data_IF_761716195246
#
_entry.id   IF_761716195246
#
_cell.length_a   1.000
_cell.length_b   1.000
_cell.length_c   1.000
_cell.angle_alpha   90.00
_cell.angle_beta   90.00
_cell.angle_gamma   90.00
#
_symmetry.space_group_name_H-M   'P 1'
#
loop_
_entity.id
_entity.type
_entity.pdbx_description
1 polymer ?
#
# COMPACT_ATOMS: atom_id res chain seq x y z
N UNK A 1 -18.32 28.24 -1.49
CA UNK A 1 -18.35 26.92 -2.55
C UNK A 1 -18.91 25.69 -2.16
N UNK A 2 -19.60 24.99 -3.14
CA UNK A 2 -20.28 23.37 -2.35
C UNK A 2 -18.97 22.93 -2.08
N UNK A 3 -18.74 21.78 -1.10
CA UNK A 3 -17.88 20.72 -0.98
C UNK A 3 -17.45 19.72 -1.96
N UNK A 4 -16.24 19.49 -2.10
CA UNK A 4 -15.93 18.37 -3.04
C UNK A 4 -15.47 17.28 -2.19
N UNK A 5 -15.78 16.02 -2.71
CA UNK A 5 -15.33 14.79 -2.13
C UNK A 5 -15.42 14.23 -3.23
N UNK A 6 -14.31 12.95 -2.97
CA UNK A 6 -13.81 11.50 -3.65
C UNK A 6 -12.89 10.59 -3.94
N UNK A 7 -13.20 9.39 -4.38
CA UNK A 7 -12.01 8.25 -3.91
C UNK A 7 -11.01 8.18 -4.82
N UNK A 8 -10.20 8.58 -4.62
CA UNK A 8 -9.13 8.80 -5.51
C UNK A 8 -7.90 7.14 -5.12
N UNK A 9 -8.13 6.69 -6.13
CA UNK A 9 -7.57 5.08 -6.67
C UNK A 9 -6.18 5.03 -6.96
N UNK A 10 -4.92 4.14 -6.14
CA UNK A 10 -3.91 4.44 -6.70
C UNK A 10 -3.41 2.99 -6.99
N UNK A 11 -3.59 2.65 -8.55
CA UNK A 11 -3.34 1.32 -9.34
C UNK A 11 -1.79 1.59 -10.14
N UNK A 12 -1.07 0.45 -10.58
CA UNK A 12 -0.19 0.34 -10.88
C UNK A 12 0.69 -1.10 -10.56
N UNK A 13 1.62 -0.92 -11.57
CA UNK A 13 2.54 -2.47 -11.39
C UNK A 13 3.05 -1.89 -9.92
N UNK A 14 4.12 -3.70 -9.39
CA UNK A 14 4.43 -3.48 -8.44
C UNK A 14 5.56 -2.54 -8.72
N UNK A 15 6.20 -2.36 -7.31
CA UNK A 15 7.59 -1.14 -7.13
C UNK A 15 7.82 -0.09 -7.70
N UNK A 16 6.28 0.48 -8.72
CA UNK A 16 6.57 1.60 -9.66
C UNK A 16 6.26 3.07 -8.25
N UNK A 17 6.29 2.69 -6.95
CA UNK A 17 6.23 3.87 -5.37
C UNK A 17 4.55 4.23 -5.45
N UNK A 18 4.14 3.25 -5.74
CA UNK A 18 2.45 3.50 -5.29
C UNK A 18 2.24 3.83 -3.65
N UNK A 19 2.92 3.43 -2.70
CA UNK A 19 3.01 3.58 -1.65
C UNK A 19 3.54 4.53 -0.90
N UNK A 20 4.78 4.70 -1.47
CA UNK A 20 5.63 6.06 -1.63
C UNK A 20 4.57 7.54 -1.91
N UNK A 21 3.92 7.33 -2.87
CA UNK A 21 3.12 8.48 -3.04
C UNK A 21 2.04 8.47 -2.49
N UNK A 22 1.29 7.76 -2.13
CA UNK A 22 -0.02 7.61 -1.20
C UNK A 22 0.41 8.41 0.19
N UNK A 23 1.97 7.80 0.92
CA UNK A 23 2.13 8.34 2.15
C UNK A 23 2.79 9.63 1.88
N UNK A 24 3.55 10.43 0.74
CA UNK A 24 3.84 11.56 0.54
C UNK A 24 2.72 12.71 0.17
N UNK A 25 1.48 11.65 -0.29
CA UNK A 25 0.28 12.86 -0.78
C UNK A 25 -0.74 13.25 0.91
N UNK A 26 -0.64 12.20 1.73
CA UNK A 26 -1.17 11.73 2.61
C UNK A 26 -0.49 12.92 3.86
N UNK A 27 0.86 12.55 3.46
CA UNK A 27 1.90 13.28 4.69
C UNK A 27 2.25 12.69 5.79
N UNK A 28 1.70 11.24 5.90
CA UNK A 28 1.83 10.26 6.93
C UNK A 28 2.34 8.83 6.57
N UNK A 29 3.14 8.22 7.18
CA UNK A 29 3.58 7.03 6.92
C UNK A 29 1.94 5.93 7.15
N UNK A 30 1.20 5.69 6.70
CA UNK A 30 0.32 4.67 6.47
C UNK A 30 0.43 3.62 5.85
N UNK A 31 1.17 2.93 4.75
CA UNK A 31 1.87 2.16 3.81
C UNK A 31 2.91 2.02 4.13
N UNK A 32 3.49 0.09 4.58
CA UNK A 32 4.55 0.32 4.67
C UNK A 32 5.49 0.53 2.90
N UNK A 33 6.76 0.65 2.98
CA UNK A 33 7.29 0.66 1.82
C UNK A 33 8.55 -0.14 2.05
N UNK A 34 8.82 -0.96 0.95
CA UNK A 34 10.13 -1.88 0.42
C UNK A 34 10.52 -1.65 -0.94
N UNK A 35 11.64 -2.35 -0.99
CA UNK A 35 12.31 -2.58 -2.45
C UNK A 35 11.45 -3.45 -3.31
N UNK A 36 10.63 -4.90 -1.99
CA UNK A 36 9.90 -6.40 -2.61
C UNK A 36 8.79 -6.19 -3.18
N UNK A 37 8.37 -6.91 -4.32
CA UNK A 37 7.35 -7.35 -4.59
C UNK A 37 6.02 -7.56 -3.47
N UNK A 38 4.95 -7.55 -3.60
CA UNK A 38 3.83 -7.47 -2.87
C UNK A 38 4.13 -7.12 -1.41
N UNK A 39 5.07 -5.96 -1.23
CA UNK A 39 4.76 -5.14 -0.02
C UNK A 39 3.55 -4.73 0.29
N UNK A 40 2.39 -3.89 -0.30
CA UNK A 40 1.47 -3.88 -0.10
C UNK A 40 0.24 -5.04 -0.50
N UNK A 41 -0.56 -5.66 0.61
CA UNK A 41 -1.37 -6.60 0.09
C UNK A 41 -2.65 -6.35 0.45
N UNK A 42 -3.00 -5.63 1.49
CA UNK A 42 -4.36 -4.56 1.46
C UNK A 42 -4.78 -3.69 0.69
N UNK A 43 -5.98 -3.34 0.69
CA UNK A 43 -6.42 -1.66 0.36
C UNK A 43 -5.94 -1.17 1.59
N UNK A 44 -5.67 0.28 1.32
CA UNK A 44 -5.26 1.24 2.68
C UNK A 44 -5.94 2.51 2.31
N UNK A 45 -6.61 3.21 2.60
CA UNK A 45 -7.21 4.56 2.78
C UNK A 45 -6.59 5.25 3.37
N UNK A 46 -5.88 6.47 3.07
CA UNK A 46 -5.51 7.55 3.62
C UNK A 46 -6.76 8.98 3.20
N UNK A 47 -6.88 9.12 4.57
CA UNK A 47 -7.92 10.54 3.99
C UNK A 47 -6.86 11.68 4.47
N UNK A 48 -7.26 13.05 3.56
CA UNK A 48 -6.73 13.95 3.12
C UNK A 48 -7.94 15.29 3.50
N UNK A 49 -8.02 16.36 4.24
CA UNK A 49 -9.23 17.16 4.00
C UNK A 49 -8.51 18.53 3.80
N UNK A 50 -9.10 19.64 2.74
CA UNK A 50 -8.47 21.02 2.59
C UNK A 50 -9.97 21.67 3.25
N UNK A 51 -9.90 22.69 3.14
CA UNK A 51 -11.24 23.77 3.54
C UNK A 51 -12.43 23.73 2.72
N UNK A 52 -12.39 23.21 2.24
CA UNK A 52 -13.46 22.61 0.89
C UNK A 52 -13.41 21.65 0.08
N UNK A 53 -12.62 20.63 0.62
CA UNK A 53 -12.52 19.47 -0.07
C UNK A 53 -12.19 18.20 0.95
N UNK A 54 -12.09 16.81 0.54
CA UNK A 54 -11.92 15.91 1.49
C UNK A 54 -11.16 15.02 0.19
N UNK A 55 -10.35 13.99 0.07
CA UNK A 55 -9.86 13.35 -0.82
C UNK A 55 -9.70 11.66 -0.37
N UNK A 56 -10.25 10.96 -0.76
CA UNK A 56 -9.71 9.52 0.49
C UNK A 56 -9.27 9.02 -0.65
N UNK A 57 -7.66 8.74 -0.58
CA UNK A 57 -6.65 8.37 -1.36
C UNK A 57 -6.69 7.06 -0.70
N UNK A 58 -6.62 5.60 -1.64
CA UNK A 58 -6.65 4.71 -1.82
C UNK A 58 -5.32 3.30 -2.42
N UNK A 59 -4.35 3.43 -1.64
CA UNK A 59 -2.94 2.31 -1.75
C UNK A 59 -3.63 0.90 -2.29
N UNK A 60 -3.38 0.35 -3.29
CA UNK A 60 -3.50 -1.17 -3.82
C UNK A 60 -3.00 -2.05 -3.77
N UNK A 61 -2.49 -3.01 -3.79
CA UNK A 61 -1.62 -4.01 -4.06
C UNK A 61 -0.92 -3.99 -5.75
N UNK A 62 0.14 -4.05 -6.41
CA UNK A 62 0.87 -3.92 -7.14
C UNK A 62 0.16 -4.89 -8.25
N UNK A 63 -0.20 -4.37 -9.50
CA UNK A 63 -1.00 -5.72 -10.44
C UNK A 63 -0.11 -6.61 -10.92
N UNK A 64 -0.73 -8.18 -10.71
CA UNK A 64 0.03 -9.27 -10.89
C UNK A 64 -1.10 -10.05 -11.52
N UNK A 65 0.02 -10.88 -12.13
CA UNK A 65 -0.34 -12.61 -12.55
C UNK A 65 -1.35 -13.25 -11.35
N UNK A 66 -1.72 -13.80 -10.78
CA UNK A 66 -2.52 -14.32 -9.84
C UNK A 66 -1.81 -15.97 -9.53
N UNK A 67 -1.18 -16.36 -9.01
CA UNK A 67 -1.05 -17.73 -8.64
C UNK A 67 -1.39 -18.47 -7.61
N UNK A 68 -1.78 -17.77 -6.82
CA UNK A 68 -2.94 -18.43 -5.52
C UNK A 68 -3.46 -17.81 -4.80
N UNK A 69 -4.41 -17.98 -4.09
CA UNK A 69 -5.65 -17.56 -3.73
C UNK A 69 -5.42 -16.33 -2.96
N UNK A 70 -4.16 -15.99 -1.97
CA UNK A 70 -4.28 -14.22 -1.89
C UNK A 70 -3.52 -13.49 -3.11
N UNK A 71 -2.90 -13.89 -3.84
CA UNK A 71 -2.98 -13.26 -4.99
C UNK A 71 -4.22 -12.80 -5.66
N UNK A 72 -5.48 -13.52 -5.72
CA UNK A 72 -6.61 -13.80 -6.51
C UNK A 72 -7.21 -12.72 -5.72
N UNK A 73 -7.02 -12.23 -3.98
CA UNK A 73 -7.59 -11.29 -3.40
C UNK A 73 -7.23 -9.99 -3.68
N UNK A 74 -5.70 -10.44 -3.52
CA UNK A 74 -5.17 -9.39 -4.29
C UNK A 74 -5.58 -8.34 -5.16
N UNK A 75 -5.91 -9.01 -6.23
CA UNK A 75 -6.06 -8.50 -7.14
C UNK A 75 -7.70 -8.14 -7.64
N UNK A 76 -8.28 -8.87 -6.65
CA UNK A 76 -9.85 -8.47 -6.34
C UNK A 76 -9.43 -6.68 -5.47
N UNK A 77 -8.79 -6.69 -4.43
CA UNK A 77 -8.71 -5.09 -4.14
C UNK A 77 -8.48 -4.41 -5.30
N UNK A 78 -7.77 -4.72 -6.63
CA UNK A 78 -7.34 -3.79 -7.56
C UNK A 78 -8.71 -3.42 -8.24
N UNK A 79 -9.13 -4.92 -8.67
CA UNK A 79 -10.25 -4.50 -9.07
C UNK A 79 -11.70 -3.44 -8.52
N UNK A 80 -11.94 -3.82 -7.24
CA UNK A 80 -12.57 -3.40 -7.13
C UNK A 80 -12.77 -1.65 -6.92
N UNK A 81 -11.26 -1.12 -6.66
CA UNK A 81 -10.90 -0.11 -6.54
C UNK A 81 -10.62 0.99 -7.83
N UNK A 82 -10.59 0.39 -9.58
CA UNK A 82 -11.11 0.44 -10.11
C UNK A 82 -12.51 0.60 -9.82
N UNK A 83 -13.53 0.04 -9.69
CA UNK A 83 -14.74 0.09 -9.57
C UNK A 83 -15.47 1.44 -8.90
N UNK A 84 -14.91 1.43 -7.87
CA UNK A 84 -15.75 2.68 -7.10
C UNK A 84 -14.82 4.14 -7.02
N UNK A 85 -13.98 3.70 -8.09
CA UNK A 85 -12.95 4.82 -7.86
C UNK A 85 -13.51 6.16 -8.73
N UNK A 86 -13.99 7.41 -8.10
CA UNK A 86 -13.94 9.02 -8.85
C UNK A 86 -13.21 9.23 -9.40
N UNK A 87 -11.56 9.08 -9.33
CA UNK A 87 -10.55 9.67 -10.20
C UNK A 87 -9.41 8.14 -9.71
N UNK A 88 -8.97 8.07 -10.85
CA UNK A 88 -7.67 6.90 -10.30
C UNK A 88 -6.47 7.30 -11.41
N UNK A 89 -5.41 7.28 -10.10
CA UNK A 89 -3.87 7.81 -9.83
C UNK A 89 -3.29 6.63 -10.87
N UNK A 90 -2.94 6.90 -12.06
CA UNK A 90 -2.34 5.40 -12.76
C UNK A 90 -0.84 5.77 -12.42
N UNK A 91 0.08 4.93 -11.67
CA UNK A 91 1.13 5.36 -11.46
C UNK A 91 2.34 4.14 -12.24
N UNK A 92 3.03 4.79 -13.10
CA UNK A 92 4.15 3.60 -13.84
C UNK A 92 5.13 4.73 -13.30
N UNK A 93 6.81 4.16 -13.59
CA UNK A 93 7.64 5.05 -13.14
C UNK A 93 9.11 5.06 -14.49
N UNK A 94 9.79 5.54 -14.35
CA UNK A 94 11.20 5.51 -15.28
C UNK A 94 11.47 4.48 -15.79
N UNK A 95 11.64 3.24 -14.89
CA UNK A 95 12.36 2.44 -15.45
C UNK A 95 11.94 1.01 -15.77
N UNK A 96 10.33 0.76 -15.63
CA UNK A 96 9.25 -0.37 -16.02
C UNK A 96 9.35 0.10 -17.66
N UNK A 97 8.98 -1.00 -18.14
CA UNK A 97 8.40 -0.75 -19.82
C UNK A 97 7.20 -0.81 -19.34
N UNK A 98 6.82 0.42 -20.09
CA UNK A 98 5.66 1.08 -20.29
C UNK A 98 4.48 -0.46 -20.91
N UNK A 99 4.84 -1.21 -21.37
CA UNK A 99 3.40 -2.18 -21.74
C UNK A 99 3.44 -3.21 -21.18
N UNK A 100 4.04 -3.52 -20.07
CA UNK A 100 4.03 -4.51 -18.77
C UNK A 100 2.87 -5.56 -18.85
N UNK A 101 1.28 -4.16 -18.91
CA UNK A 101 0.23 -4.62 -18.28
C UNK A 101 -0.72 -4.06 -19.09
N UNK A 102 -0.47 -3.94 -20.59
CA UNK A 102 -1.36 -3.65 -21.89
C UNK A 102 -3.10 -3.90 -21.07
N UNK A 103 -3.26 -5.08 -20.95
CA UNK A 103 -5.10 -4.96 -20.88
C UNK A 103 -5.67 -4.09 -19.54
N UNK A 104 -4.49 -3.60 -18.41
CA UNK A 104 -5.30 -2.54 -17.64
C UNK A 104 -5.09 -1.07 -18.18
N UNK A 105 -3.84 -0.91 -19.04
CA UNK A 105 -4.29 0.28 -19.58
C UNK A 105 -5.10 0.55 -20.57
N UNK A 106 -5.61 -0.84 -21.64
CA UNK A 106 -6.75 -0.76 -22.25
C UNK A 106 -7.96 -0.75 -21.15
N UNK A 107 -7.84 -1.04 -20.19
CA UNK A 107 -9.13 -0.48 -19.23
C UNK A 107 -9.64 0.54 -18.79
N UNK A 108 -8.76 1.03 -18.51
CA UNK A 108 -8.29 2.61 -18.26
C UNK A 108 -8.63 3.15 -19.34
N UNK A 109 -7.99 3.27 -20.67
CA UNK A 109 -8.74 4.11 -22.25
C UNK A 109 -10.39 4.04 -22.21
N UNK A 110 -10.85 3.30 -21.04
CA UNK A 110 -12.76 2.91 -21.41
C UNK A 110 -13.41 2.80 -20.22
N UNK A 111 -12.43 3.51 -19.44
CA UNK A 111 -13.16 3.99 -18.06
C UNK A 111 -13.82 5.23 -17.74
N UNK A 112 -14.73 5.66 -17.20
CA UNK A 112 -15.80 6.64 -17.18
C UNK A 112 -14.62 7.88 -16.32
N UNK A 113 -14.62 7.75 -15.20
CA UNK A 113 -13.97 8.41 -14.47
C UNK A 113 -12.77 9.03 -14.97
N UNK A 114 -12.04 10.49 -14.00
CA UNK A 114 -10.75 11.14 -15.07
C UNK A 114 -9.77 9.97 -14.11
N UNK A 115 -8.59 10.04 -15.38
CA UNK A 115 -7.13 9.43 -14.81
C UNK A 115 -6.54 10.37 -15.13
N UNK A 116 -5.63 10.27 -14.05
CA UNK A 116 -4.34 10.83 -14.10
C UNK A 116 -2.76 9.66 -13.79
N UNK A 117 -2.42 9.99 -14.95
CA UNK A 117 -0.70 9.17 -15.03
C UNK A 117 -0.02 9.52 -14.21
N UNK A 118 0.64 9.15 -13.08
CA UNK A 118 2.05 9.70 -12.42
C UNK A 118 2.97 8.77 -13.02
N UNK A 119 3.87 9.53 -13.88
CA UNK A 119 5.32 9.11 -14.06
C UNK A 119 6.36 9.38 -13.32
N UNK A 120 6.03 8.20 -11.78
CA UNK A 120 7.41 8.48 -10.70
C UNK A 120 8.76 7.87 -11.18
N UNK A 121 9.93 8.75 -10.07
CA UNK A 121 10.93 8.21 -9.75
C UNK A 121 11.73 8.80 -10.86
N UNK A 122 11.28 10.17 -11.10
CA UNK A 122 12.33 11.27 -12.66
C UNK A 122 13.06 11.65 -11.57
N UNK A 123 13.80 11.57 -10.59
CA UNK A 123 15.03 11.86 -9.85
C UNK A 123 16.15 10.80 -9.99
N UNK A 124 15.49 9.51 -10.61
CA UNK A 124 16.79 8.79 -10.92
C UNK A 124 16.93 8.55 -12.91
N UNK A 125 16.45 9.40 -13.37
CA UNK A 125 15.95 9.30 -15.11
C UNK A 125 16.48 10.42 -15.40
N UNK A 126 16.86 10.32 -16.92
CA UNK A 126 17.03 11.53 -17.84
C UNK A 126 15.78 12.30 -17.99
N UNK A 127 16.15 13.29 -18.23
CA UNK A 127 15.14 14.33 -19.10
C UNK A 127 14.90 13.70 -20.31
N UNK A 128 15.57 13.22 -21.30
CA UNK A 128 15.27 12.40 -22.17
C UNK A 128 14.04 11.06 -22.42
N UNK A 129 14.28 10.71 -21.32
CA UNK A 129 13.54 9.20 -21.43
C UNK A 129 11.93 10.08 -20.66
N UNK A 130 12.05 11.15 -19.49
CA UNK A 130 11.00 11.41 -18.82
C UNK A 130 10.21 12.02 -20.41
N UNK A 131 10.49 12.88 -21.04
CA UNK A 131 9.72 13.32 -22.35
C UNK A 131 9.42 12.47 -23.02
N UNK A 132 10.42 10.94 -23.24
CA UNK A 132 9.73 9.63 -24.11
C UNK A 132 8.30 9.55 -23.42
N UNK A 133 8.36 9.24 -22.25
CA UNK A 133 7.07 8.61 -21.56
C UNK A 133 6.49 9.78 -21.81
N UNK A 134 6.27 10.67 -21.08
CA UNK A 134 5.27 11.84 -21.96
C UNK A 134 4.41 11.29 -22.61
N UNK A 135 5.48 11.71 -23.72
CA UNK A 135 4.82 11.54 -25.53
C UNK A 135 4.00 10.29 -25.14
N UNK A 136 3.83 9.18 -24.98
CA UNK A 136 3.71 7.83 -25.06
C UNK A 136 2.65 7.80 -24.45
N UNK A 137 2.50 7.88 -23.10
CA UNK A 137 0.88 8.11 -22.24
C UNK A 137 0.41 8.95 -22.51
N UNK A 138 0.31 10.28 -23.12
CA UNK A 138 -0.45 10.97 -24.15
C UNK A 138 -1.33 10.49 -25.04
N UNK A 139 -0.12 9.64 -25.87
CA UNK A 139 -0.80 9.05 -26.96
C UNK A 139 -1.60 7.49 -26.59
N UNK A 140 -1.26 7.24 -25.46
CA UNK A 140 -1.81 5.46 -25.12
C UNK A 140 -3.60 6.06 -24.49
N UNK A 141 -3.07 7.18 -23.24
CA UNK A 141 -3.93 7.93 -22.60
C UNK A 141 -5.06 9.18 -23.07
N UNK A 142 -5.33 9.42 -24.54
CA UNK A 142 -5.38 10.80 -24.75
C UNK A 142 -6.31 12.15 -23.76
N UNK A 143 -7.29 11.02 -22.96
CA UNK A 143 -7.93 12.18 -22.28
C UNK A 143 -7.53 11.89 -20.98
N UNK A 144 -6.44 11.38 -20.62
CA UNK A 144 -5.89 11.51 -19.01
C UNK A 144 -4.48 12.48 -18.77
N UNK A 145 -4.65 12.80 -17.75
CA UNK A 145 -3.68 13.98 -17.45
C UNK A 145 -2.43 13.31 -17.05
N UNK A 146 -1.22 13.67 -17.93
CA UNK A 146 0.34 13.10 -16.93
C UNK A 146 1.24 14.07 -16.60
N UNK A 147 1.86 13.67 -15.28
CA UNK A 147 2.14 14.11 -14.62
C UNK A 147 3.63 13.72 -14.09
N UNK A 148 4.69 14.21 -14.72
CA UNK A 148 6.17 13.38 -14.09
C UNK A 148 6.28 14.26 -12.42
N UNK A 149 6.40 13.32 -11.62
CA UNK A 149 6.89 13.18 -10.39
C UNK A 149 8.05 12.46 -9.90
N UNK A 150 8.63 12.70 -8.38
CA UNK A 150 9.60 12.22 -7.69
C UNK A 150 8.67 12.30 -6.24
N UNK A 151 8.19 10.91 -5.70
CA UNK A 151 7.50 10.84 -4.93
C UNK A 151 8.77 10.62 -3.46
N UNK A 152 9.84 10.17 -4.08
CA UNK A 152 10.63 10.31 -2.80
C UNK A 152 11.01 11.28 -2.63
N UNK A 153 11.21 12.53 -3.02
CA UNK A 153 11.75 13.62 -3.37
C UNK A 153 11.16 14.97 -3.18
N UNK A 154 9.48 13.88 -3.07
CA UNK A 154 8.58 15.11 -2.90
C UNK A 154 8.21 16.20 -3.96
N UNK A 155 9.19 15.99 -5.46
CA UNK A 155 9.30 16.57 -6.57
C UNK A 155 7.46 16.78 -6.81
N UNK A 156 6.89 17.88 -7.22
CA UNK A 156 5.82 17.41 -7.96
C UNK A 156 4.16 17.32 -7.81
N UNK A 157 4.48 17.16 -6.48
CA UNK A 157 3.44 16.40 -5.55
C UNK A 157 2.01 17.43 -5.67
N UNK A 158 2.35 18.81 -5.16
CA UNK A 158 0.95 19.64 -5.19
C UNK A 158 0.52 19.65 -7.18
N UNK A 159 1.40 19.47 -7.99
CA UNK A 159 0.33 19.64 -9.26
C UNK A 159 0.09 17.99 -9.52
N UNK A 160 -0.34 16.99 -8.57
CA UNK A 160 -0.93 16.05 -8.52
C UNK A 160 -1.94 16.43 -7.95
N UNK A 161 -2.18 16.94 -6.98
CA UNK A 161 -2.90 17.60 -5.91
C UNK A 161 -3.90 18.47 -6.59
N UNK A 162 -3.38 19.64 -7.07
CA UNK A 162 -4.44 20.21 -7.94
C UNK A 162 -5.24 20.06 -8.86
N UNK A 163 -4.34 18.52 -9.84
CA UNK A 163 -5.08 17.76 -10.73
C UNK A 163 -6.10 16.74 -10.09
N UNK A 164 -5.86 16.42 -8.78
CA UNK A 164 -7.16 15.59 -8.43
C UNK A 164 -7.99 16.35 -7.16
N UNK A 165 -7.90 17.65 -6.85
CA UNK A 165 -8.89 18.41 -6.41
C UNK A 165 -9.53 19.24 -7.60
N UNK A 166 -9.04 19.70 -8.52
CA UNK A 166 -10.15 20.42 -9.99
C UNK A 166 -10.85 19.21 -10.37
N UNK A 167 -10.88 17.55 -10.24
CA UNK A 167 -11.80 17.37 -10.60
C UNK A 167 -12.41 16.00 -9.69
N UNK A 168 -12.56 16.88 -8.36
CA UNK A 168 -13.24 15.76 -7.12
C UNK A 168 -14.81 16.31 -7.56
N UNK A 169 -15.64 15.26 -7.42
CA UNK A 169 -17.11 15.53 -7.97
C UNK A 169 -17.74 16.10 -6.27
N UNK A 170 -18.59 17.33 -6.78
CA UNK A 170 -19.56 17.74 -5.63
C UNK A 170 -20.34 16.92 -4.78
N UNK A 171 -19.64 17.03 -3.30
CA UNK A 171 -20.22 15.39 -2.46
C UNK A 171 -20.00 16.14 -1.22
N UNK A 172 -20.62 16.13 -0.43
CA UNK A 172 -20.05 15.94 1.24
C UNK A 172 -18.96 15.01 1.59
N UNK A 173 -18.05 15.61 2.70
CA UNK A 173 -17.27 15.00 3.22
C UNK A 173 -17.75 12.96 3.36
N UNK A 174 -16.96 12.16 2.98
CA UNK A 174 -16.83 10.88 3.51
C UNK A 174 -17.25 10.14 4.85
N UNK A 175 -15.95 10.84 5.13
CA UNK A 175 -15.61 11.01 6.45
C UNK A 175 -15.01 11.95 7.20
N UNK A 176 -15.37 11.90 8.76
CA UNK A 176 -15.25 13.06 9.65
C UNK A 176 -13.63 13.58 9.68
N UNK A 177 -13.83 14.99 9.49
CA UNK A 177 -12.32 15.68 9.25
C UNK A 177 -11.27 15.40 10.40
N UNK A 178 -11.22 14.69 11.32
CA UNK A 178 -10.35 14.18 12.13
C UNK A 178 -10.22 12.55 11.99
N UNK A 179 -10.77 12.02 10.84
CA UNK A 179 -10.43 10.40 10.66
C UNK A 179 -9.04 10.64 9.37
N UNK A 180 -8.23 9.82 9.42
CA UNK A 180 -7.01 9.98 8.62
C UNK A 180 -6.56 8.41 7.99
N UNK A 181 -7.50 7.44 8.76
CA UNK A 181 -7.53 6.90 7.69
C UNK A 181 -8.37 5.25 8.34
N UNK A 182 -8.83 4.59 7.64
CA UNK A 182 -9.94 3.25 7.53
C UNK A 182 -9.27 2.43 8.38
N UNK A 183 -8.20 2.49 8.69
CA UNK A 183 -7.65 1.36 9.50
C UNK A 183 -7.72 1.53 10.86
N UNK A 184 -7.80 0.51 11.81
CA UNK A 184 -7.29 0.27 13.51
C UNK A 184 -5.63 0.23 13.55
N UNK A 185 -5.18 0.19 14.93
CA UNK A 185 -4.21 -0.05 15.34
C UNK A 185 -3.67 -0.97 15.20
N UNK A 186 -4.32 -1.99 15.19
CA UNK A 186 -3.86 -3.49 15.19
C UNK A 186 -3.52 -3.98 13.78
N UNK A 187 -4.34 -3.32 12.57
CA UNK A 187 -4.06 -3.43 11.34
C UNK A 187 -1.92 -2.92 11.22
N UNK A 188 -2.23 -1.96 11.29
CA UNK A 188 -0.58 -0.98 11.29
C UNK A 188 0.44 -1.90 12.32
N UNK A 189 0.25 -2.47 13.76
CA UNK A 189 0.72 -3.32 14.24
C UNK A 189 1.27 -4.71 13.44
N UNK A 190 0.12 -5.04 12.73
CA UNK A 190 0.53 -6.36 11.90
C UNK A 190 1.53 -5.68 10.90
N UNK A 191 1.14 -4.76 10.47
CA UNK A 191 2.14 -4.39 8.96
C UNK A 191 3.53 -3.71 9.12
N UNK A 192 3.83 -3.33 10.39
CA UNK A 192 5.07 -2.94 11.11
C UNK A 192 5.69 -3.47 11.25
N UNK A 193 5.37 -5.00 11.72
CA UNK A 193 6.23 -6.19 11.92
C UNK A 193 6.40 -6.84 10.54
N UNK A 194 5.25 -7.15 9.95
CA UNK A 194 5.45 -7.36 8.11
C UNK A 194 6.63 -6.98 7.56
N UNK A 195 6.49 -5.45 7.54
CA UNK A 195 7.85 -4.50 7.37
C UNK A 195 9.34 -5.04 7.42
N UNK A 196 9.03 -5.70 8.85
CA UNK A 196 10.39 -6.07 9.19
C UNK A 196 11.19 -7.15 8.98
N UNK A 197 9.88 -8.28 8.36
CA UNK A 197 9.88 -9.55 7.32
C UNK A 197 10.60 -9.41 6.31
N UNK A 198 9.85 -8.34 5.73
CA UNK A 198 10.29 -7.69 4.53
C UNK A 198 12.05 -7.14 4.27
N UNK A 199 12.09 -6.41 5.57
CA UNK A 199 13.60 -6.36 4.94
C UNK A 199 14.59 -7.04 5.43
N UNK A 200 14.31 -7.90 6.34
CA UNK A 200 15.31 -8.78 7.30
C UNK A 200 15.27 -9.88 6.53
N UNK A 201 14.68 -10.41 6.04
CA UNK A 201 14.69 -11.84 5.80
C UNK A 201 14.61 -11.83 3.84
N UNK A 202 15.21 -12.83 3.50
CA UNK A 202 15.30 -12.92 1.32
C UNK A 202 14.65 -14.19 1.11
N UNK A 203 14.82 -14.24 0.17
CA UNK A 203 14.26 -15.37 -0.73
C UNK A 203 12.68 -15.44 -0.36
N UNK A 204 12.41 -16.76 -0.30
CA UNK A 204 10.44 -17.11 -0.49
C UNK A 204 9.96 -16.43 1.12
N UNK A 205 11.07 -16.62 2.09
CA UNK A 205 10.57 -16.18 3.64
C UNK A 205 9.68 -14.92 3.31
N UNK A 206 9.73 -13.67 2.99
CA UNK A 206 8.83 -12.62 2.86
C UNK A 206 7.38 -12.75 2.53
N UNK A 207 7.61 -13.69 1.32
CA UNK A 207 6.06 -14.08 1.05
C UNK A 207 5.54 -15.30 1.18
N UNK A 208 6.13 -16.32 2.17
CA UNK A 208 5.61 -17.05 2.96
C UNK A 208 5.54 -17.30 3.99
N UNK A 209 5.31 -16.03 4.98
CA UNK A 209 4.84 -15.60 6.21
C UNK A 209 3.49 -14.21 5.88
N UNK A 210 2.83 -14.48 6.77
CA UNK A 210 1.38 -13.55 7.31
C UNK A 210 1.87 -13.45 9.09
N UNK A 211 1.43 -11.92 9.27
CA UNK A 211 0.83 -11.58 10.55
C UNK A 211 -0.54 -11.93 10.96
N UNK A 212 -0.68 -11.65 11.85
CA UNK A 212 -1.73 -12.12 12.70
C UNK A 212 -1.48 -11.67 14.15
N UNK A 213 -2.26 -10.50 14.97
CA UNK A 213 -2.66 -10.05 15.80
C UNK A 213 -3.47 -10.57 17.08
N UNK A 214 -2.83 -11.34 17.80
CA UNK A 214 -3.82 -12.29 18.86
C UNK A 214 -4.31 -11.43 20.04
N UNK A 215 -3.73 -10.35 19.97
CA UNK A 215 -3.87 -9.39 21.60
C UNK A 215 -3.52 -8.55 20.99
N UNK A 216 -4.21 -7.57 21.76
CA UNK A 216 -4.27 -6.11 21.46
C UNK A 216 -4.63 -5.08 22.93
N UNK A 217 -3.91 -4.68 23.99
CA UNK A 217 -4.64 -4.69 24.87
C UNK A 217 -4.24 -2.85 25.56
N UNK A 218 -4.74 -2.04 25.41
CA UNK A 218 -4.42 -0.86 25.99
C UNK A 218 -4.35 -0.26 27.34
N UNK A 219 -3.09 0.04 27.96
CA UNK A 219 -3.16 0.42 29.38
C UNK A 219 -2.83 1.67 28.69
N UNK A 220 -2.66 2.26 30.24
CA UNK A 220 -2.56 3.77 30.43
C UNK A 220 -1.50 4.37 30.21
N UNK A 221 -0.33 3.49 30.21
CA UNK A 221 1.07 4.30 29.70
C UNK A 221 1.42 3.18 29.07
N UNK A 222 0.70 2.09 28.32
CA UNK A 222 1.94 1.27 27.03
C UNK A 222 0.66 0.20 26.59
N UNK A 223 0.96 -0.04 25.14
CA UNK A 223 0.38 -1.17 24.37
C UNK A 223 0.98 -2.13 24.86
N UNK A 224 0.17 -3.91 24.85
CA UNK A 224 0.38 -4.80 25.09
C UNK A 224 0.23 -5.77 23.96
N UNK A 225 1.25 -6.15 23.20
CA UNK A 225 0.59 -6.32 21.57
C UNK A 225 1.31 -8.07 21.54
N UNK A 226 0.26 -8.70 21.61
CA UNK A 226 0.82 -10.57 21.12
C UNK A 226 0.43 -11.13 20.24
N UNK A 227 1.26 -10.86 19.03
CA UNK A 227 1.23 -11.08 17.21
C UNK A 227 2.19 -13.03 17.04
N UNK A 228 1.83 -13.19 16.41
CA UNK A 228 1.95 -14.30 15.61
C UNK A 228 2.57 -14.28 14.08
N UNK A 229 3.58 -14.41 13.54
CA UNK A 229 3.68 -15.38 12.58
C UNK A 229 3.65 -16.20 11.46
N UNK A 230 2.85 -16.43 11.07
CA UNK A 230 2.23 -17.69 10.27
C UNK A 230 3.49 -18.07 9.25
N UNK A 231 3.72 -19.37 9.23
CA UNK A 231 4.77 -19.65 7.92
C UNK A 231 4.02 -20.70 7.47
N UNK A 232 4.78 -21.30 6.25
CA UNK A 232 3.76 -22.29 5.32
C UNK A 232 4.65 -23.54 5.79
N UNK A 233 5.86 -23.64 6.77
CA UNK A 233 7.12 -24.81 6.65
C UNK A 233 7.50 -24.78 7.75
N UNK A 234 8.21 -25.85 8.79
CA UNK A 234 9.22 -25.78 9.82
C UNK A 234 10.00 -25.08 9.58
N UNK A 235 10.70 -25.67 8.29
CA UNK A 235 11.79 -25.16 8.01
C UNK A 235 12.33 -23.56 7.83
N UNK A 236 10.77 -22.86 7.11
CA UNK A 236 10.75 -21.58 7.18
C UNK A 236 10.71 -21.21 9.05
N UNK A 237 10.01 -21.80 9.74
CA UNK A 237 9.71 -21.46 11.05
C UNK A 237 11.40 -21.19 11.82
N UNK A 238 11.92 -22.08 11.32
CA UNK A 238 13.65 -22.50 11.71
C UNK A 238 14.17 -21.14 11.23
N UNK A 239 14.23 -20.71 10.31
CA UNK A 239 15.16 -19.56 9.68
C UNK A 239 14.32 -17.74 9.98
N UNK A 240 13.03 -18.15 10.41
CA UNK A 240 12.54 -17.08 11.06
C UNK A 240 12.20 -16.83 12.15
N UNK A 241 12.99 -17.97 12.95
CA UNK A 241 13.09 -17.78 14.77
C UNK A 241 14.71 -17.12 14.70
N UNK A 242 15.72 -18.18 14.05
CA UNK A 242 17.25 -17.90 13.45
C UNK A 242 17.59 -18.57 15.15
N UNK A 243 19.08 -18.53 14.90
CA UNK A 243 20.19 -19.12 15.39
C UNK A 243 19.79 -18.79 16.94
N UNK A 244 18.98 -19.24 18.16
CA UNK A 244 18.69 -19.30 19.46
C UNK A 244 17.93 -17.83 19.59
N UNK A 245 17.07 -17.48 18.86
CA UNK A 245 15.84 -16.70 18.22
C UNK A 245 16.87 -15.26 17.81
N UNK A 246 17.65 -15.28 17.28
CA UNK A 246 18.61 -13.67 17.64
C UNK A 246 17.73 -13.24 16.26
N UNK A 247 17.17 -13.60 15.15
CA UNK A 247 16.41 -13.68 13.67
C UNK A 247 15.19 -13.04 14.26
N UNK A 248 14.23 -13.48 14.93
CA UNK A 248 13.28 -12.80 15.48
C UNK A 248 13.03 -11.73 16.56
N UNK A 249 14.17 -12.21 17.40
CA UNK A 249 14.61 -10.84 18.56
C UNK A 249 14.84 -9.32 17.29
N UNK A 250 16.02 -9.28 16.90
CA UNK A 250 16.04 -8.44 15.89
C UNK A 250 14.59 -7.77 15.37
N UNK A 251 13.88 -8.69 14.61
CA UNK A 251 12.51 -7.86 14.05
C UNK A 251 12.16 -7.87 14.93
N UNK A 252 11.77 -8.13 16.11
CA UNK A 252 10.81 -7.77 17.12
C UNK A 252 11.03 -6.13 17.63
N UNK A 253 12.62 -6.33 18.11
CA UNK A 253 13.26 -4.89 18.75
C UNK A 253 13.05 -3.49 17.66
N UNK A 254 12.97 -4.16 16.17
CA UNK A 254 12.79 -3.09 15.27
C UNK A 254 11.44 -2.69 15.49
N UNK A 255 10.24 -3.48 15.20
CA UNK A 255 8.73 -3.23 14.74
C UNK A 255 8.27 -2.71 16.26
N UNK A 256 8.95 -3.00 17.24
CA UNK A 256 8.67 -2.63 18.41
C UNK A 256 9.13 -0.98 18.80
N UNK A 257 10.37 -0.37 18.21
CA UNK A 257 10.31 0.79 18.18
C UNK A 257 9.94 1.94 17.37
N UNK A 258 9.12 1.04 16.20
CA UNK A 258 8.66 2.12 15.24
C UNK A 258 7.02 1.97 15.49
N UNK A 259 6.97 1.23 16.36
CA UNK A 259 5.28 1.22 16.82
C UNK A 259 5.12 2.44 18.21
N UNK A 260 6.71 2.27 18.75
CA UNK A 260 6.49 3.30 19.69
C UNK A 260 6.74 4.62 19.13
N UNK A 261 7.29 4.84 17.81
CA UNK A 261 7.07 6.04 17.19
C UNK A 261 5.73 6.53 16.38
N UNK A 262 5.39 5.25 16.01
CA UNK A 262 3.88 4.99 15.34
C UNK A 262 3.07 5.82 16.36
N UNK A 263 2.75 5.12 17.12
CA UNK A 263 1.52 5.06 18.18
C UNK A 263 1.83 5.91 19.33
N UNK A 264 2.66 6.79 19.14
CA UNK A 264 2.83 7.90 20.36
C UNK A 264 3.33 7.36 21.71
N UNK A 265 3.65 6.01 22.05
CA UNK A 265 3.40 5.26 22.93
C UNK A 265 3.96 4.09 23.12
N UNK A 266 4.19 3.94 24.41
CA UNK A 266 5.09 2.96 24.94
C UNK A 266 4.45 0.82 24.49
N UNK A 267 5.64 0.20 24.09
CA UNK A 267 4.91 -1.06 23.43
C UNK A 267 5.75 -2.33 23.69
N UNK A 268 4.65 -2.97 24.70
CA UNK A 268 5.35 -4.07 24.83
C UNK A 268 4.92 -5.33 23.78
N UNK A 269 5.69 -6.09 23.29
CA UNK A 269 5.63 -6.81 22.07
C UNK A 269 6.04 -8.00 22.35
N UNK A 270 5.17 -9.45 22.30
CA UNK A 270 5.51 -10.73 22.49
C UNK A 270 4.83 -10.74 20.33
N UNK A 271 6.18 -11.96 19.88
CA UNK A 271 6.08 -12.50 18.95
C UNK A 271 6.20 -13.88 18.79
N UNK A 272 5.29 -14.56 18.27
CA UNK A 272 5.36 -16.25 18.18
C UNK A 272 5.71 -16.37 16.71
N UNK A 273 5.82 -18.21 16.63
CA UNK A 273 5.95 -18.29 15.62
C UNK A 273 5.23 -19.29 14.72
N UNK A 274 4.50 -19.29 14.16
CA UNK A 274 3.37 -20.97 14.25
C UNK A 274 3.55 -21.34 12.85
N UNK A 275 3.72 -22.24 12.51
CA UNK A 275 3.51 -23.36 11.08
C UNK A 275 1.90 -23.60 10.83
N UNK A 276 1.36 -22.87 9.39
CA UNK A 276 0.35 -23.18 9.03
C UNK A 276 0.19 -22.75 7.70
N UNK A 277 0.57 -24.84 6.89
CA UNK A 277 0.99 -24.82 5.59
C UNK A 277 -0.25 -24.34 4.36
N UNK A 278 -1.65 -24.11 4.87
CA UNK A 278 -2.38 -23.81 3.76
C UNK A 278 -2.67 -22.19 4.24
N UNK A 279 -2.30 -21.32 4.72
CA UNK A 279 -3.07 -20.15 5.60
C UNK A 279 -3.22 -19.09 4.25
N UNK A 280 -2.25 -19.27 3.11
CA UNK A 280 -2.50 -18.00 2.13
C UNK A 280 -3.53 -19.11 0.73
N UNK A 281 -4.00 -20.37 0.59
CA UNK A 281 -4.63 -20.74 0.06
C UNK A 281 -6.50 -20.95 0.79
N UNK A 282 -6.27 -20.88 2.14
CA UNK A 282 -7.31 -20.97 3.22
C UNK A 282 -8.17 -19.94 2.86
N UNK A 283 -9.42 -19.94 2.70
CA UNK A 283 -10.32 -18.95 3.03
C UNK A 283 -10.60 -18.77 4.17
N UNK A 284 -10.91 -19.45 5.15
CA UNK A 284 -10.91 -19.04 6.21
C UNK A 284 -9.77 -18.09 7.38
N UNK A 285 -8.21 -18.51 6.77
CA UNK A 285 -7.05 -18.11 7.09
C UNK A 285 -7.26 -16.35 6.52
N UNK A 286 -7.89 -16.88 5.11
CA UNK A 286 -7.44 -14.89 4.56
C UNK A 286 -8.61 -14.13 5.19
N UNK A 287 -9.66 -14.73 5.47
CA UNK A 287 -10.53 -13.94 6.36
C UNK A 287 -10.36 -13.16 7.52
N UNK A 288 -10.13 -14.12 8.12
CA UNK A 288 -9.00 -13.75 9.65
C UNK A 288 -8.13 -12.72 8.93
N UNK A 289 -7.08 -12.79 8.05
CA UNK A 289 -6.22 -11.89 7.86
C UNK A 289 -6.92 -10.53 7.21
N UNK A 290 -7.84 -10.40 6.75
CA UNK A 290 -8.96 -9.20 6.30
C UNK A 290 -8.56 -9.36 4.61
N UNK A 291 -8.32 -10.35 3.89
CA UNK A 291 -8.42 -10.71 2.81
C UNK A 291 -8.93 -10.90 2.14
N UNK A 292 -10.58 -11.44 2.79
CA UNK A 292 -11.94 -12.14 2.60
C UNK A 292 -12.87 -11.15 3.36
N UNK A 293 -14.16 -10.61 2.71
CA UNK A 293 -15.57 -10.53 3.42
C UNK A 293 -15.88 -11.39 4.21
#
# INVERSE_FOLDING_TARGET
MAHRSGFVNIIGNPNVGKSTLMNALVGEKLSIVTAKAQTTRHRIMGIVNGEDWQIVYSDTPGILRPNYRLQQNMMNFVDGAIGDADIILYVTDTVETPDKNSEYVEKLARIACPVVVVINKIDISDQARVVGLLRYWQEKLPSATVIPASAQERFNLESILDAVVARLPECPPWFDKDAFTDKNLRFFASEIIREKILLNYKEEIPYSCEVGIESFKEGAERYDIGAVIYVMRESQKGIVIGRQGAALKKVGTQARIEMEDFFQKKVFLQIYVKVDPDWRESKRELRKFGYED
#
